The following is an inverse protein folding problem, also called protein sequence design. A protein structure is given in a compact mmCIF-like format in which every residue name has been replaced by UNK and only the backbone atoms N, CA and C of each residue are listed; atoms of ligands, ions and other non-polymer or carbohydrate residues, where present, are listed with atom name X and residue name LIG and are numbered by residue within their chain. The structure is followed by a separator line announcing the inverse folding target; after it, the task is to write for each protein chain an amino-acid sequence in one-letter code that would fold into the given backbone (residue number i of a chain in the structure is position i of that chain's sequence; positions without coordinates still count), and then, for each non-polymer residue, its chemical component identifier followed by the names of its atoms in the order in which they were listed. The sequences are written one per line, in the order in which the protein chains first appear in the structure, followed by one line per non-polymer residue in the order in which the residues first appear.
data_IF_816448702863
#
_entry.id   IF_816448702863
#
_cell.length_a   1.000
_cell.length_b   1.000
_cell.length_c   1.000
_cell.angle_alpha   90.00
_cell.angle_beta   90.00
_cell.angle_gamma   90.00
#
_symmetry.space_group_name_H-M   'P 1'
#
loop_
_entity.id
_entity.type
_entity.pdbx_description
1 polymer ?
#
# COMPACT_ATOMS: atom_id res chain seq x y z
N UNK A 1 -5.37 4.70 21.32
CA UNK A 1 -4.40 4.68 20.07
C UNK A 1 -4.93 5.87 19.30
N UNK A 2 -4.53 6.38 18.84
CA UNK A 2 -4.80 7.52 17.93
C UNK A 2 -4.75 7.01 16.35
N UNK A 3 -5.39 5.80 15.50
CA UNK A 3 -4.85 5.68 14.25
C UNK A 3 -4.68 6.39 13.33
N UNK A 4 -3.90 7.19 12.72
CA UNK A 4 -3.50 7.63 11.79
C UNK A 4 -4.01 7.12 10.35
N UNK A 5 -4.48 7.61 9.25
CA UNK A 5 -3.97 7.29 7.84
C UNK A 5 -3.35 8.18 6.51
N UNK A 6 -2.85 6.99 5.93
CA UNK A 6 -2.40 7.80 5.16
C UNK A 6 -2.32 7.37 3.65
N UNK A 7 -2.43 8.36 2.60
CA UNK A 7 -2.77 7.78 1.14
C UNK A 7 -1.39 7.85 0.37
N UNK A 8 -1.24 6.83 -0.27
CA UNK A 8 -0.32 6.39 -1.71
C UNK A 8 -0.92 7.16 -2.62
N UNK A 9 -0.46 7.93 -3.22
CA UNK A 9 -0.61 8.77 -4.27
C UNK A 9 0.93 9.35 -5.37
N UNK A 10 0.61 9.18 -6.67
CA UNK A 10 2.07 9.59 -7.11
C UNK A 10 2.11 11.06 -7.25
N UNK A 11 1.05 11.84 -6.98
CA UNK A 11 0.73 13.46 -6.91
C UNK A 11 1.32 13.80 -5.95
N UNK A 12 2.92 14.59 -5.72
CA UNK A 12 3.81 14.84 -4.73
C UNK A 12 3.00 16.63 -3.76
N UNK A 13 1.55 16.68 -4.46
CA UNK A 13 1.11 18.15 -4.04
C UNK A 13 -0.27 18.00 -4.51
N UNK A 14 -1.31 17.70 -3.58
CA UNK A 14 -3.13 17.87 -3.54
C UNK A 14 -3.50 19.07 -3.27
N UNK A 15 -3.77 20.15 -3.88
CA UNK A 15 -4.76 21.77 -3.58
C UNK A 15 -5.81 21.28 -4.23
N UNK A 16 -6.68 21.78 -2.76
CA UNK A 16 -7.86 22.03 -3.45
C UNK A 16 -8.48 23.30 -4.11
N UNK A 17 -9.17 23.28 -4.43
CA UNK A 17 -10.20 24.49 -4.84
C UNK A 17 -10.14 25.21 -4.02
N UNK A 18 -10.38 25.59 -3.15
CA UNK A 18 -10.59 26.41 -1.69
C UNK A 18 -9.25 26.87 -1.05
N UNK A 19 -8.07 26.14 -2.07
CA UNK A 19 -6.86 26.52 -1.06
C UNK A 19 -6.58 25.73 -0.15
N UNK A 20 -7.04 24.45 0.44
CA UNK A 20 -6.32 23.61 1.02
C UNK A 20 -5.47 22.71 0.49
N UNK A 21 -4.19 22.64 1.17
CA UNK A 21 -2.96 21.78 0.65
C UNK A 21 -2.95 20.85 1.68
N UNK A 22 -2.62 19.36 1.31
CA UNK A 22 -2.53 18.41 1.73
C UNK A 22 -1.10 18.38 2.02
N UNK A 23 -0.65 17.85 3.13
CA UNK A 23 0.91 17.67 3.54
C UNK A 23 1.37 16.15 2.94
N UNK A 24 2.69 16.49 2.51
CA UNK A 24 3.00 15.17 2.01
C UNK A 24 4.40 14.56 2.67
N UNK A 25 4.54 13.67 2.59
CA UNK A 25 5.44 12.43 3.74
C UNK A 25 6.74 11.82 2.53
N UNK A 26 7.34 11.54 3.01
CA UNK A 26 8.60 11.06 2.59
C UNK A 26 8.36 9.79 2.28
N UNK A 27 8.52 8.79 1.30
CA UNK A 27 8.20 6.75 1.53
C UNK A 27 9.22 6.91 2.32
N UNK A 28 10.59 7.25 2.49
CA UNK A 28 11.43 6.27 3.64
C UNK A 28 11.39 6.89 4.51
N UNK A 29 9.64 7.95 5.40
CA UNK A 29 9.58 8.37 6.66
C UNK A 29 8.78 6.77 7.25
N UNK A 30 8.05 6.14 6.63
CA UNK A 30 7.47 4.59 7.08
C UNK A 30 8.57 3.67 7.03
N UNK A 31 8.23 2.76 8.07
CA UNK A 31 8.46 1.38 8.27
C UNK A 31 7.25 0.72 7.93
N UNK A 32 6.85 -0.24 7.02
CA UNK A 32 5.76 -0.94 7.07
C UNK A 32 6.14 -2.33 8.14
N UNK A 33 5.14 -2.87 9.09
CA UNK A 33 5.34 -3.28 9.69
C UNK A 33 4.56 -4.87 9.41
N UNK A 34 3.53 -4.82 9.08
CA UNK A 34 2.92 -6.36 8.56
C UNK A 34 2.80 -5.92 6.99
N UNK A 35 2.37 -7.43 6.18
CA UNK A 35 2.01 -7.37 4.84
C UNK A 35 0.23 -6.37 5.42
N UNK A 36 -0.32 -6.59 4.18
CA UNK A 36 -1.89 -5.97 4.26
C UNK A 36 -2.90 -6.32 4.94
N UNK A 37 -3.16 -5.11 5.76
CA UNK A 37 -4.16 -5.69 7.06
C UNK A 37 -5.49 -6.01 6.83
N UNK A 38 -5.78 -4.97 5.43
CA UNK A 38 -6.40 -5.44 4.41
C UNK A 38 -6.77 -5.51 3.42
N UNK A 39 -7.36 -5.93 2.48
CA UNK A 39 -7.21 -6.13 0.85
C UNK A 39 -8.49 -5.91 0.37
N UNK A 40 -9.14 -4.91 0.07
CA UNK A 40 -10.45 -4.80 -1.13
C UNK A 40 -10.26 -4.47 -2.30
N UNK A 41 -11.76 -4.27 -3.44
CA UNK A 41 -11.34 -4.08 -4.24
C UNK A 41 -10.61 -3.42 -4.70
N UNK A 42 -10.63 -2.32 -4.57
CA UNK A 42 -9.84 -0.58 -4.92
C UNK A 42 -8.85 -0.59 -4.44
N UNK A 43 -8.65 -0.93 -2.89
CA UNK A 43 -7.28 -1.11 -2.11
C UNK A 43 -6.80 -1.69 -1.19
N UNK A 44 -5.37 -1.42 -0.92
CA UNK A 44 -4.91 -2.48 0.20
C UNK A 44 -4.28 -1.62 1.42
N UNK A 45 -4.71 -1.92 2.54
CA UNK A 45 -4.09 -1.15 3.97
C UNK A 45 -3.15 -1.68 4.42
N UNK A 46 -1.57 -1.26 4.73
CA UNK A 46 -0.77 -1.45 5.37
C UNK A 46 -0.42 -0.68 6.56
N UNK A 47 -0.23 -1.70 7.61
CA UNK A 47 0.46 -1.09 8.83
C UNK A 47 1.72 -0.69 8.75
N UNK A 48 1.69 0.59 9.13
CA UNK A 48 3.19 0.90 9.08
C UNK A 48 3.62 2.26 10.36
N UNK A 49 4.92 1.97 10.76
CA UNK A 49 5.41 2.65 11.64
C UNK A 49 6.12 4.20 11.43
N UNK A 50 5.78 5.18 11.66
CA UNK A 50 6.52 6.02 11.44
C UNK A 50 8.34 5.92 12.11
N UNK A 51 9.25 6.09 11.30
CA UNK A 51 10.53 5.74 12.24
C UNK A 51 10.88 6.37 13.13
N UNK A 52 10.64 7.68 13.19
CA UNK A 52 11.74 8.54 14.32
C UNK A 52 10.42 8.53 15.96
N UNK A 53 9.70 8.60 15.68
CA UNK A 53 8.57 8.27 16.67
C UNK A 53 8.15 7.13 16.60
N UNK A 54 7.68 6.33 16.13
CA UNK A 54 7.11 5.22 16.39
C UNK A 54 5.60 5.14 16.03
N UNK A 55 5.42 6.11 15.97
CA UNK A 55 3.64 6.41 15.89
C UNK A 55 2.84 5.20 14.67
N UNK A 56 2.01 4.73 14.93
CA UNK A 56 1.27 4.08 14.10
C UNK A 56 0.47 4.59 12.92
N UNK A 57 0.28 3.97 11.83
CA UNK A 57 -0.17 4.94 10.39
C UNK A 57 -1.12 3.69 10.17
N UNK A 58 -2.03 3.73 9.38
CA UNK A 58 -3.02 3.02 8.29
C UNK A 58 -1.96 3.48 6.99
N UNK A 59 -1.60 2.63 6.13
CA UNK A 59 -1.54 3.67 5.03
C UNK A 59 -2.33 2.75 3.78
N UNK A 60 -3.15 3.53 2.50
CA UNK A 60 -3.75 2.82 2.33
C UNK A 60 -2.75 2.91 0.47
N UNK A 61 -3.42 2.15 0.10
CA UNK A 61 -2.71 2.33 -1.21
C UNK A 61 -3.93 1.51 -2.18
N UNK A 62 -4.15 2.42 -3.16
CA UNK A 62 -5.42 1.94 -4.25
C UNK A 62 -4.25 1.28 -4.88
N UNK A 63 -5.82 0.53 -5.85
CA UNK A 63 -5.18 -0.80 -6.56
C UNK A 63 -5.43 0.22 -8.33
N UNK A 64 -4.02 0.17 -8.79
CA UNK A 64 -4.06 1.24 -9.87
C UNK A 64 -5.13 1.03 -11.67
N UNK A 65 -5.32 -0.69 -11.79
CA UNK A 65 -5.89 -1.27 -12.53
C UNK A 65 -7.50 -0.57 -12.86
N UNK A 66 -8.26 -0.22 -11.46
CA UNK A 66 -9.61 -0.03 -11.38
C UNK A 66 -10.09 1.50 -10.69
N UNK A 67 -8.46 1.90 -10.16
CA UNK A 67 -9.06 3.07 -9.15
C UNK A 67 -8.91 4.21 -10.36
N UNK A 68 -9.58 5.40 -10.86
CA UNK A 68 -9.29 6.52 -11.86
C UNK A 68 -8.66 7.30 -10.57
N UNK A 69 -7.73 8.56 -10.95
CA UNK A 69 -6.92 9.40 -10.13
C UNK A 69 -8.31 10.46 -9.46
N UNK A 70 -9.30 10.80 -10.12
CA UNK A 70 -10.49 11.64 -9.87
C UNK A 70 -11.34 10.80 -8.16
N UNK A 71 -11.25 9.87 -8.66
CA UNK A 71 -11.86 8.88 -7.54
C UNK A 71 -11.00 8.55 -6.42
N UNK A 72 -9.61 8.51 -6.46
CA UNK A 72 -8.28 8.64 -5.23
C UNK A 72 -8.50 10.36 -4.59
N UNK A 73 -8.97 11.12 -5.72
CA UNK A 73 -8.58 12.85 -5.05
C UNK A 73 -9.90 12.73 -4.29
N UNK A 74 -11.49 12.09 -4.75
CA UNK A 74 -12.12 12.38 -4.19
C UNK A 74 -12.59 11.91 -2.45
N UNK A 75 -11.93 10.93 -2.63
CA UNK A 75 -11.81 10.23 -1.55
C UNK A 75 -11.02 10.82 0.10
N UNK A 76 -9.59 11.19 -0.93
CA UNK A 76 -9.03 12.18 -0.18
C UNK A 76 -9.38 13.54 0.22
N UNK A 77 -10.15 13.93 -0.44
CA UNK A 77 -11.16 15.42 0.12
C UNK A 77 -12.00 14.89 0.91
N UNK A 78 -12.62 13.76 0.94
CA UNK A 78 -14.07 13.69 1.63
C UNK A 78 -13.29 12.72 3.52
N UNK A 79 -12.06 12.88 3.42
CA UNK A 79 -10.73 12.16 4.41
C UNK A 79 -10.58 13.80 5.43
N UNK A 80 -10.08 14.61 4.36
CA UNK A 80 -9.95 15.92 5.07
C UNK A 80 -11.30 16.30 5.07
N UNK A 81 -12.16 16.95 5.04
CA UNK A 81 -13.22 17.32 5.30
C UNK A 81 -13.75 16.65 6.80
N UNK A 82 -13.47 15.85 7.00
CA UNK A 82 -14.50 14.66 7.78
C UNK A 82 -12.95 14.47 9.28
N UNK A 83 -11.83 15.02 9.00
CA UNK A 83 -10.61 15.12 10.15
C UNK A 83 -10.94 15.69 11.26
N UNK A 84 -11.69 16.65 11.54
CA UNK A 84 -11.61 17.32 12.71
C UNK A 84 -12.64 16.80 13.36
N UNK A 85 -13.24 15.39 13.27
CA UNK A 85 -14.46 14.57 14.29
C UNK A 85 -13.57 13.47 14.84
N UNK A 86 -13.28 13.41 16.41
CA UNK A 86 -13.01 12.85 17.08
C UNK A 86 -12.97 11.44 17.10
N UNK A 87 -13.98 10.68 16.77
CA UNK A 87 -14.65 9.71 16.24
C UNK A 87 -14.61 8.89 15.32
N UNK A 88 -13.36 9.63 14.30
CA UNK A 88 -13.52 9.36 12.58
C UNK A 88 -11.70 9.32 12.64
N UNK A 89 -11.13 8.39 11.57
CA UNK A 89 -10.16 8.04 11.54
C UNK A 89 -9.19 9.03 11.08
N UNK A 90 -8.33 9.91 11.66
CA UNK A 90 -7.80 10.88 11.14
C UNK A 90 -6.79 11.09 10.15
N UNK A 91 -7.05 11.83 9.01
CA UNK A 91 -6.25 11.72 8.01
C UNK A 91 -4.98 12.57 8.18
N UNK A 92 -4.03 12.10 7.92
CA UNK A 92 -3.03 12.55 8.42
C UNK A 92 -2.11 13.11 6.56
N UNK A 93 -2.17 12.56 5.79
CA UNK A 93 -1.74 13.21 4.53
C UNK A 93 -1.64 12.31 3.52
N UNK A 94 -0.86 12.56 2.48
CA UNK A 94 -0.33 11.57 1.57
C UNK A 94 1.06 10.83 1.26
N UNK A 95 1.67 10.02 0.77
CA UNK A 95 3.10 9.46 0.56
C UNK A 95 3.11 8.92 -0.86
N UNK A 96 4.16 9.19 -1.47
CA UNK A 96 4.31 7.84 -2.27
C UNK A 96 4.58 6.38 -2.17
N UNK A 97 4.60 5.40 -2.93
CA UNK A 97 5.07 4.21 -2.43
C UNK A 97 6.37 3.61 -2.36
N UNK A 98 7.30 3.39 -1.37
CA UNK A 98 8.52 3.53 -1.47
C UNK A 98 9.24 2.25 -2.47
N UNK A 99 8.43 1.43 -3.21
CA UNK A 99 8.75 0.78 -3.93
C UNK A 99 8.94 1.22 -5.57
N UNK A 100 8.32 2.10 -5.84
CA UNK A 100 8.21 2.98 -7.16
C UNK A 100 9.59 3.29 -7.45
N UNK A 101 9.94 3.69 -8.28
CA UNK A 101 11.17 4.57 -8.97
C UNK A 101 10.40 5.67 -9.41
N UNK A 102 10.78 6.98 -9.27
CA UNK A 102 10.27 8.21 -8.55
C UNK A 102 9.66 8.60 -10.52
N UNK A 103 9.31 7.49 -10.97
CA UNK A 103 9.51 7.68 -12.78
C UNK A 103 10.87 9.00 -13.62
N UNK A 104 12.21 9.04 -12.07
CA UNK A 104 13.12 9.30 -12.92
C UNK A 104 14.17 8.25 -13.66
N UNK A 105 14.07 8.16 -14.63
CA UNK A 105 14.96 7.05 -14.96
C UNK A 105 17.04 6.72 -14.03
N UNK A 106 17.39 8.30 -13.88
CA UNK A 106 18.61 7.96 -13.30
C UNK A 106 18.73 7.78 -12.49
N UNK A 107 17.23 7.39 -11.14
CA UNK A 107 17.02 7.00 -9.74
C UNK A 107 17.23 5.79 -9.65
N UNK A 108 16.85 4.82 -10.48
CA UNK A 108 16.82 3.45 -10.53
C UNK A 108 18.15 2.71 -10.37
N UNK A 109 17.76 1.82 -9.40
CA UNK A 109 19.23 0.96 -8.44
C UNK A 109 19.83 0.07 -9.12
N UNK A 110 20.96 0.35 -9.19
CA UNK A 110 21.50 -0.96 -10.04
C UNK A 110 21.18 -2.80 -9.47
N UNK A 111 21.56 -3.11 -10.61
CA UNK A 111 21.39 -4.50 -10.97
C UNK A 111 21.46 -5.48 -8.78
N UNK A 112 22.94 -5.17 -8.71
CA UNK A 112 23.41 -5.46 -7.54
C UNK A 112 22.07 -5.37 -6.36
N UNK A 113 21.49 -4.05 -6.11
CA UNK A 113 20.99 -3.36 -4.76
C UNK A 113 19.46 -4.72 -5.58
N UNK A 114 18.92 -4.33 -6.35
CA UNK A 114 17.76 -5.34 -7.12
C UNK A 114 17.73 -6.85 -6.45
N UNK A 115 19.08 -7.30 -6.70
CA UNK A 115 19.58 -8.52 -6.26
C UNK A 115 19.62 -9.05 -4.74
N UNK A 116 19.74 -7.93 -4.33
CA UNK A 116 20.06 -7.92 -2.54
C UNK A 116 18.60 -7.95 -2.06
N UNK A 117 17.69 -7.25 -2.50
CA UNK A 117 16.37 -6.89 -1.96
C UNK A 117 15.69 -8.26 -2.16
N UNK A 118 15.55 -9.10 -3.67
CA UNK A 118 15.30 -10.17 -3.94
C UNK A 118 15.71 -11.22 -2.74
N UNK A 119 16.99 -11.03 -2.87
CA UNK A 119 17.35 -12.32 -1.81
C UNK A 119 16.72 -12.20 0.12
N UNK A 120 16.52 -11.17 0.60
CA UNK A 120 16.15 -10.74 1.49
C UNK A 120 14.43 -11.12 1.55
N UNK A 121 13.53 -11.07 0.51
CA UNK A 121 12.06 -10.85 0.21
C UNK A 121 12.39 -12.76 0.33
N UNK A 122 12.99 -13.34 -0.63
CA UNK A 122 13.00 -15.05 -0.39
C UNK A 122 13.31 -15.62 1.15
N UNK A 123 14.56 -15.17 1.65
CA UNK A 123 14.81 -15.50 2.58
C UNK A 123 13.11 -15.15 3.31
N UNK A 124 12.97 -13.78 4.25
CA UNK A 124 11.61 -13.72 4.84
C UNK A 124 10.73 -14.05 4.24
N UNK A 125 10.43 -14.82 3.49
CA UNK A 125 9.39 -15.60 2.74
C UNK A 125 9.55 -17.17 3.37
N UNK A 126 10.48 -17.87 3.07
CA UNK A 126 10.82 -19.13 3.34
C UNK A 126 10.59 -19.19 5.10
N UNK A 127 11.14 -18.29 6.19
CA UNK A 127 10.84 -17.76 7.15
C UNK A 127 9.62 -17.64 7.72
N UNK A 128 8.76 -17.10 6.89
CA UNK A 128 7.09 -17.23 7.60
C UNK A 128 6.76 -18.49 6.88
N UNK A 129 7.03 -19.11 6.02
CA UNK A 129 6.73 -20.42 5.08
C UNK A 129 7.29 -21.45 6.65
N UNK A 130 7.77 -21.27 7.11
CA UNK A 130 8.08 -22.51 8.48
C UNK A 130 7.58 -22.30 9.70
N UNK A 131 7.06 -20.91 9.86
CA UNK A 131 6.40 -20.02 10.87
C UNK A 131 4.96 -20.90 11.08
N UNK A 132 4.29 -21.13 9.58
CA UNK A 132 2.76 -21.15 9.87
C UNK A 132 2.57 -22.86 8.59
N UNK A 133 3.96 -24.18 9.54
CA UNK A 133 3.02 -25.52 9.53
C UNK A 133 2.33 -25.99 9.98
N UNK A 134 0.90 -25.95 9.39
CA UNK A 134 0.02 -26.58 10.35
C UNK A 134 -0.08 -27.68 10.69
N UNK A 135 0.10 -27.77 12.28
CA UNK A 135 -0.58 -29.03 13.05
C UNK A 135 -1.31 -30.04 12.53
N UNK A 136 -0.90 -31.10 12.22
CA UNK A 136 -1.51 -32.00 11.00
C UNK A 136 -2.78 -32.95 11.99
N UNK A 137 -4.06 -32.12 12.08
CA UNK A 137 -5.27 -32.51 12.24
C UNK A 137 -5.84 -32.88 10.92
N UNK A 138 -5.68 -34.33 10.61
CA UNK A 138 -5.82 -35.10 8.98
C UNK A 138 -7.89 -34.81 9.39
N UNK A 139 -8.39 -34.15 8.69
CA UNK A 139 -9.87 -34.51 8.32
C UNK A 139 -9.86 -33.25 7.70
N UNK A 140 -10.36 -32.10 6.78
CA UNK A 140 -10.55 -30.82 6.03
C UNK A 140 -10.20 -30.85 4.82
N UNK A 141 -10.84 -30.81 3.51
CA UNK A 141 -10.89 -30.69 2.03
C UNK A 141 -9.91 -29.93 1.72
N UNK A 142 -8.96 -30.34 0.92
CA UNK A 142 -7.79 -29.76 0.30
C UNK A 142 -7.52 -28.12 0.25
N UNK A 143 -6.77 -27.36 0.98
CA UNK A 143 -6.99 -26.04 0.55
C UNK A 143 -7.18 -25.05 -1.00
N UNK A 144 -8.05 -24.90 -1.27
CA UNK A 144 -8.30 -24.18 -2.35
C UNK A 144 -6.58 -23.68 -2.58
N UNK A 145 -5.63 -23.90 -3.95
CA UNK A 145 -4.68 -23.24 -3.73
C UNK A 145 -4.58 -21.20 -3.85
N UNK A 146 -4.61 -20.54 -3.16
CA UNK A 146 -4.20 -19.30 -3.27
C UNK A 146 -3.01 -19.11 -4.23
N UNK A 147 -2.98 -18.95 -5.29
CA UNK A 147 -2.29 -18.37 -6.57
C UNK A 147 -2.82 -17.12 -6.74
N UNK A 148 -2.70 -16.45 -6.35
CA UNK A 148 -2.91 -14.94 -6.85
C UNK A 148 -1.80 -13.83 -5.75
N UNK A 149 -0.07 -14.16 -6.02
CA UNK A 149 0.55 -12.97 -6.24
C UNK A 149 -0.41 -11.86 -7.32
N UNK A 150 0.22 -10.89 -6.18
CA UNK A 150 0.00 -9.27 -6.63
C UNK A 150 0.50 -9.32 -7.57
N UNK A 151 0.76 -9.76 -9.02
CA UNK A 151 1.57 -9.50 -10.04
C UNK A 151 1.10 -8.04 -10.54
N UNK A 152 2.69 -7.04 -9.99
CA UNK A 152 2.82 -5.64 -10.54
C UNK A 152 3.09 -5.43 -12.31
N UNK A 153 1.64 -6.41 -12.60
CA UNK A 153 1.01 -6.05 -14.15
C UNK A 153 0.90 -4.69 -13.59
N UNK A 154 1.33 -3.54 -14.91
CA UNK A 154 0.57 -2.54 -15.41
C UNK A 154 -0.27 -3.34 -16.26
N UNK A 155 -2.01 -3.57 -16.27
CA UNK A 155 -2.83 -3.51 -17.02
C UNK A 155 -3.00 -4.30 -18.42
N UNK A 156 -3.16 -5.81 -17.90
CA UNK A 156 -3.26 -6.19 -19.30
C UNK A 156 -4.61 -6.03 -20.01
N UNK A 157 -5.17 -5.19 -20.40
CA UNK A 157 -6.59 -4.82 -20.79
C UNK A 157 -7.15 -5.88 -21.69
N UNK A 158 -6.52 -6.72 -22.08
CA UNK A 158 -6.98 -7.80 -23.11
C UNK A 158 -8.00 -8.86 -23.27
N UNK A 159 -8.70 -8.24 -22.15
CA UNK A 159 -9.92 -9.49 -22.20
C UNK A 159 -11.15 -9.10 -21.72
N UNK A 160 -11.88 -7.84 -22.10
CA UNK A 160 -12.44 -7.07 -21.78
C UNK A 160 -13.27 -7.10 -23.39
N UNK A 161 -13.27 -8.01 -23.82
CA UNK A 161 -14.46 -8.53 -25.00
C UNK A 161 -15.77 -8.83 -24.27
N UNK A 162 -16.36 -7.50 -24.43
CA UNK A 162 -17.84 -8.06 -24.34
C UNK A 162 -18.91 -7.70 -25.38
N UNK A 163 -19.26 -8.74 -26.13
CA UNK A 163 -20.16 -9.10 -27.31
C UNK A 163 -21.74 -7.99 -27.13
#
# INVERSE_FOLDING_TARGET
MEIALVVVTDKQKILFDDGTSIDYFGPQDFRIVVPAIGVGAFASVYAASWKITRSMFAIKKFTGCLTKEKDVENEIRLMEMMNFHPNIIKFWGVTKFAGCWEHEQDKRPDIDRVILELNDIDTASNLLSSRFNPVNNNNILPPKKVTEYDDFSDCDLSKLELD
#
